data_IF_858078861228
#
_entry.id   IF_858078861228
#
_cell.length_a   1.000
_cell.length_b   1.000
_cell.length_c   1.000
_cell.angle_alpha   90.00
_cell.angle_beta   90.00
_cell.angle_gamma   90.00
#
_symmetry.space_group_name_H-M   'P 1'
#
loop_
_entity.id
_entity.type
_entity.pdbx_description
1 polymer ?
#
# COMPACT_ATOMS: atom_id res chain seq x y z
N UNK A 1 7.46 -18.25 -30.64
CA UNK A 1 7.18 -17.04 -29.30
C UNK A 1 7.45 -17.76 -28.00
N UNK A 2 8.45 -18.91 -27.39
CA UNK A 2 9.11 -18.96 -26.32
C UNK A 2 10.39 -17.96 -25.78
N UNK A 3 11.02 -18.12 -27.53
CA UNK A 3 12.24 -17.10 -26.95
C UNK A 3 11.52 -15.14 -26.59
N UNK A 4 10.69 -15.32 -27.33
CA UNK A 4 10.17 -13.33 -26.69
C UNK A 4 9.57 -13.53 -25.46
N UNK A 5 8.78 -14.49 -25.44
CA UNK A 5 8.51 -14.44 -23.47
C UNK A 5 9.70 -13.96 -22.42
N UNK A 6 10.12 -15.72 -22.48
CA UNK A 6 11.71 -15.42 -22.09
C UNK A 6 12.04 -13.66 -22.14
N UNK A 7 12.21 -12.97 -23.12
CA UNK A 7 13.19 -12.29 -23.22
C UNK A 7 12.59 -11.01 -22.31
N UNK A 8 11.02 -10.95 -22.91
CA UNK A 8 10.15 -9.90 -22.11
C UNK A 8 10.05 -9.94 -21.11
N UNK A 9 10.06 -11.81 -20.36
CA UNK A 9 10.18 -11.65 -19.01
C UNK A 9 11.17 -11.27 -18.05
N UNK A 10 12.06 -11.52 -18.51
CA UNK A 10 13.48 -11.40 -18.20
C UNK A 10 13.75 -9.89 -18.49
N UNK A 11 13.06 -9.10 -19.29
CA UNK A 11 13.02 -7.58 -19.67
C UNK A 11 12.18 -6.82 -18.38
N UNK A 12 11.21 -7.77 -18.13
CA UNK A 12 10.48 -6.82 -16.75
C UNK A 12 10.87 -7.17 -15.26
N UNK A 13 11.46 -8.52 -15.20
CA UNK A 13 12.49 -8.37 -13.93
C UNK A 13 13.82 -7.82 -13.90
N UNK A 14 14.33 -7.97 -14.84
CA UNK A 14 15.32 -6.79 -14.87
C UNK A 14 15.06 -5.06 -14.06
N UNK A 15 14.02 -4.50 -14.84
CA UNK A 15 13.68 -3.45 -15.04
C UNK A 15 12.91 -2.91 -13.68
N UNK A 16 12.14 -4.34 -13.06
CA UNK A 16 11.30 -4.30 -11.47
C UNK A 16 12.76 -4.14 -10.12
N UNK A 17 13.33 -4.96 -10.81
CA UNK A 17 14.82 -5.25 -9.66
C UNK A 17 15.83 -4.00 -9.41
N UNK A 18 15.78 -3.21 -10.23
CA UNK A 18 16.94 -1.90 -11.01
C UNK A 18 15.92 -0.66 -10.05
N UNK A 19 14.76 -0.81 -10.30
CA UNK A 19 13.82 -0.28 -9.27
C UNK A 19 13.49 -0.17 -7.60
N UNK A 20 13.10 -1.40 -8.16
CA UNK A 20 13.05 -1.98 -6.25
C UNK A 20 14.42 -1.71 -5.26
N UNK A 21 15.52 -1.89 -5.89
CA UNK A 21 17.04 -1.23 -5.08
C UNK A 21 16.89 0.10 -4.96
N UNK A 22 16.68 1.11 -6.41
CA UNK A 22 16.38 2.77 -6.10
C UNK A 22 16.03 2.77 -4.44
N UNK A 23 14.29 2.46 -4.79
CA UNK A 23 13.40 2.31 -3.87
C UNK A 23 13.57 1.95 -2.34
N UNK A 24 14.63 1.10 -2.15
CA UNK A 24 14.47 0.35 -1.16
C UNK A 24 16.40 1.45 -0.46
N UNK A 25 17.35 2.11 -1.23
CA UNK A 25 17.74 3.05 -1.09
C UNK A 25 17.32 4.04 -0.56
N UNK A 26 16.38 4.71 -1.22
CA UNK A 26 15.47 6.05 -0.88
C UNK A 26 14.90 5.88 0.62
N UNK A 27 14.03 4.53 0.91
CA UNK A 27 13.37 4.31 1.73
C UNK A 27 14.33 3.69 2.97
N UNK A 28 15.41 3.31 3.01
CA UNK A 28 16.16 3.45 3.64
C UNK A 28 17.15 4.86 4.49
N UNK A 29 17.10 5.49 3.12
CA UNK A 29 17.63 6.95 3.54
C UNK A 29 16.48 7.62 4.13
N UNK A 30 15.30 7.83 4.02
CA UNK A 30 14.46 8.41 4.76
C UNK A 30 14.17 7.95 6.19
N UNK A 31 14.24 6.36 6.48
CA UNK A 31 13.94 5.72 7.91
C UNK A 31 15.07 5.81 8.66
N UNK A 32 16.19 5.98 8.14
CA UNK A 32 17.58 4.98 9.15
C UNK A 32 17.48 6.13 10.35
N UNK A 33 17.20 7.19 10.57
CA UNK A 33 16.99 7.95 12.22
C UNK A 33 15.84 7.73 12.47
N UNK A 34 15.13 7.19 12.39
CA UNK A 34 14.14 6.01 13.16
C UNK A 34 14.19 4.81 13.25
N UNK A 35 14.89 4.24 12.64
CA UNK A 35 15.74 2.70 12.99
C UNK A 35 17.01 2.73 14.19
N UNK A 36 17.87 3.97 13.77
CA UNK A 36 18.93 4.01 14.71
C UNK A 36 18.24 4.49 16.32
N UNK A 37 17.65 5.79 16.14
CA UNK A 37 17.05 5.97 17.63
C UNK A 37 16.11 5.31 18.46
N UNK A 38 15.45 3.94 17.61
CA UNK A 38 15.05 2.90 18.24
C UNK A 38 15.53 1.67 18.24
N UNK A 39 16.78 1.55 18.37
CA UNK A 39 17.10 0.66 18.46
C UNK A 39 16.86 -0.67 17.56
N UNK A 40 16.13 -0.71 16.32
CA UNK A 40 15.78 -1.41 15.60
C UNK A 40 16.77 -2.30 15.15
N UNK A 41 16.99 -3.41 15.38
CA UNK A 41 17.47 -4.64 15.25
C UNK A 41 17.74 -5.07 13.99
N UNK A 42 18.85 -5.50 12.89
CA UNK A 42 18.92 -5.88 12.13
C UNK A 42 18.17 -6.44 11.58
N UNK A 43 17.65 -7.62 11.79
CA UNK A 43 17.44 -9.09 11.27
C UNK A 43 15.43 -8.40 10.88
N UNK A 44 15.13 -7.83 12.01
CA UNK A 44 13.91 -7.06 11.97
C UNK A 44 13.92 -6.77 11.00
N UNK A 45 14.52 -5.40 10.73
CA UNK A 45 14.85 -4.78 9.51
C UNK A 45 14.54 -5.15 8.30
N UNK A 46 15.68 -6.14 8.03
CA UNK A 46 15.56 -7.16 7.23
C UNK A 46 14.61 -7.90 7.03
N UNK A 47 13.94 -8.91 7.70
CA UNK A 47 12.61 -9.49 7.66
C UNK A 47 11.45 -9.58 8.07
N UNK A 48 11.19 -8.40 8.74
CA UNK A 48 10.24 -8.61 9.26
C UNK A 48 9.38 -6.89 8.36
N UNK A 49 10.25 -5.78 8.02
CA UNK A 49 10.25 -4.73 7.21
C UNK A 49 10.67 -4.71 5.57
N UNK A 50 11.80 -5.12 5.52
CA UNK A 50 12.20 -5.01 3.66
C UNK A 50 11.69 -6.64 3.11
N UNK A 51 11.87 -7.68 3.38
CA UNK A 51 10.96 -8.67 2.88
C UNK A 51 9.83 -9.07 2.36
N UNK A 52 8.77 -7.81 3.42
CA UNK A 52 7.55 -7.29 3.10
C UNK A 52 7.38 -6.37 2.63
N UNK A 53 8.33 -5.85 1.90
CA UNK A 53 7.93 -4.33 1.45
C UNK A 53 7.89 -4.31 -0.10
N UNK A 54 9.34 -5.25 -0.37
CA UNK A 54 9.13 -5.91 -1.53
C UNK A 54 8.34 -6.56 -2.36
N UNK A 55 7.26 -7.20 -1.93
CA UNK A 55 6.95 -7.87 -3.08
C UNK A 55 5.20 -6.82 -3.03
N UNK A 56 5.18 -6.27 -1.99
CA UNK A 56 4.15 -4.50 -1.95
C UNK A 56 4.55 -3.82 -2.92
N UNK A 57 5.55 -3.33 -2.62
CA UNK A 57 6.01 -2.41 -3.85
C UNK A 57 5.88 -2.91 -5.12
N UNK A 58 6.21 -4.34 -5.33
CA UNK A 58 6.17 -4.86 -6.43
C UNK A 58 5.25 -4.78 -7.40
N UNK A 59 3.86 -5.22 -6.56
CA UNK A 59 2.84 -5.59 -7.05
C UNK A 59 2.14 -4.20 -7.26
N UNK A 60 2.37 -3.10 -6.77
CA UNK A 60 2.04 -1.80 -6.53
C UNK A 60 2.59 -0.99 -8.20
N UNK A 61 3.65 -1.17 -8.32
CA UNK A 61 4.29 -0.88 -9.59
C UNK A 61 4.05 -1.70 -10.80
N UNK A 62 3.49 -2.62 -10.47
CA UNK A 62 3.74 -3.75 -11.71
C UNK A 62 3.02 -3.41 -12.88
N UNK A 63 2.16 -2.98 -13.35
CA UNK A 63 1.50 -2.09 -14.38
C UNK A 63 2.57 -1.19 -15.25
N UNK A 64 2.59 -0.73 -14.19
CA UNK A 64 4.45 0.38 -14.72
C UNK A 64 5.51 -0.38 -15.71
N UNK A 65 5.83 -1.04 -14.93
CA UNK A 65 6.68 -2.55 -15.30
C UNK A 65 6.76 -3.21 -16.81
N UNK A 66 5.23 -3.21 -16.44
CA UNK A 66 5.15 -4.22 -17.41
C UNK A 66 4.47 -3.33 -19.20
N UNK A 67 4.34 -1.66 -18.75
CA UNK A 67 4.15 -0.64 -19.80
C UNK A 67 5.93 -0.74 -20.41
N UNK A 68 6.74 -0.47 -19.08
CA UNK A 68 7.68 0.16 -19.66
C UNK A 68 8.95 -1.08 -20.51
N UNK A 69 8.77 -2.34 -19.98
CA UNK A 69 9.16 -3.41 -20.66
C UNK A 69 8.33 -3.75 -22.11
N UNK A 70 7.02 -3.75 -22.50
CA UNK A 70 6.68 -3.45 -23.64
C UNK A 70 7.30 -3.16 -24.84
N UNK A 71 7.24 -1.43 -23.69
CA UNK A 71 8.02 -0.19 -24.89
C UNK A 71 9.47 -0.34 -25.05
N UNK A 72 9.85 -1.08 -24.24
CA UNK A 72 11.45 -1.26 -24.35
C UNK A 72 12.30 -2.33 -24.86
N UNK A 73 11.55 -3.33 -24.55
CA UNK A 73 11.86 -4.64 -25.26
C UNK A 73 11.54 -4.82 -26.77
N UNK A 74 10.05 -4.37 -27.29
CA UNK A 74 9.43 -3.75 -28.87
C UNK A 74 10.91 -2.70 -29.32
N UNK A 75 11.26 -1.82 -28.83
CA UNK A 75 11.81 -1.14 -29.19
C UNK A 75 13.40 -1.49 -29.76
N UNK A 76 13.78 -2.36 -29.06
CA UNK A 76 15.07 -3.01 -29.03
C UNK A 76 14.74 -4.15 -29.97
N UNK A 77 14.00 -5.09 -30.38
CA UNK A 77 13.53 -5.95 -31.22
C UNK A 77 13.53 -5.18 -32.65
N UNK A 78 12.79 -3.99 -32.91
CA UNK A 78 12.92 -2.97 -33.73
C UNK A 78 14.00 -2.31 -33.93
N UNK A 79 14.89 -2.06 -33.12
CA UNK A 79 16.55 -1.68 -33.47
C UNK A 79 17.17 -2.50 -34.24
N UNK A 80 17.10 -3.58 -33.34
CA UNK A 80 17.67 -5.41 -34.43
C UNK A 80 17.11 -5.61 -35.47
N UNK A 81 16.03 -5.18 -35.87
CA UNK A 81 15.58 -5.46 -36.71
C UNK A 81 15.02 -6.75 -37.13
N UNK A 82 14.70 -7.49 -35.51
CA UNK A 82 14.24 -8.44 -35.54
C UNK A 82 12.71 -8.56 -36.19
N UNK A 83 11.75 -7.34 -35.51
CA UNK A 83 10.05 -7.16 -35.88
C UNK A 83 10.25 -7.11 -37.63
N UNK A 84 11.32 -6.38 -38.59
CA UNK A 84 11.01 -6.45 -39.81
C UNK A 84 11.66 -7.98 -40.14
N UNK A 85 12.36 -8.60 -39.81
CA UNK A 85 13.02 -9.98 -40.15
C UNK A 85 11.87 -11.04 -40.12
N UNK A 86 10.78 -11.17 -39.30
CA UNK A 86 9.76 -11.91 -38.62
C UNK A 86 8.89 -11.72 -39.50
N UNK A 87 8.55 -10.52 -39.59
CA UNK A 87 7.63 -9.85 -40.73
C UNK A 87 7.24 -10.16 -42.36
N UNK A 88 8.56 -9.78 -42.47
CA UNK A 88 9.35 -10.36 -43.81
C UNK A 88 9.08 -11.83 -44.34
N UNK A 89 9.31 -13.14 -43.28
CA UNK A 89 9.19 -14.26 -43.76
C UNK A 89 7.63 -14.66 -43.22
N UNK A 90 6.99 -13.46 -43.28
CA UNK A 90 5.31 -14.14 -43.45
C UNK A 90 4.47 -13.75 -42.39
N UNK A 91 5.37 -14.00 -40.69
CA UNK A 91 4.75 -13.57 -39.67
C UNK A 91 3.60 -12.78 -40.15
N UNK A 92 1.85 -12.98 -39.57
CA UNK A 92 1.03 -11.69 -39.29
C UNK A 92 1.28 -11.28 -37.76
N UNK A 93 1.27 -9.96 -37.52
CA UNK A 93 0.65 -9.17 -36.31
C UNK A 93 0.04 -9.56 -35.28
N UNK A 94 -0.75 -10.23 -35.45
CA UNK A 94 -1.38 -10.95 -34.66
C UNK A 94 -0.95 -12.22 -33.74
N UNK A 95 0.11 -12.57 -35.19
CA UNK A 95 0.76 -13.83 -34.24
C UNK A 95 2.18 -13.15 -33.73
N UNK A 96 2.78 -12.07 -33.97
CA UNK A 96 3.51 -11.61 -32.95
C UNK A 96 3.10 -11.36 -31.59
N UNK A 97 1.70 -10.32 -31.37
CA UNK A 97 1.03 -9.44 -30.32
C UNK A 97 0.58 -11.67 -29.23
N UNK A 98 0.96 -12.19 -29.66
CA UNK A 98 0.54 -13.82 -28.67
C UNK A 98 1.95 -13.69 -27.91
N UNK A 99 2.54 -13.51 -27.96
CA UNK A 99 3.58 -14.08 -26.67
C UNK A 99 3.87 -13.10 -25.87
N UNK A 100 3.59 -11.69 -26.06
CA UNK A 100 3.26 -10.07 -25.36
C UNK A 100 1.89 -10.68 -24.39
N UNK A 101 0.70 -11.18 -24.87
CA UNK A 101 -0.27 -11.32 -24.33
C UNK A 101 -0.40 -12.59 -23.65
N UNK A 102 0.58 -13.82 -23.24
CA UNK A 102 0.75 -14.13 -22.75
C UNK A 102 1.77 -14.66 -21.52
N UNK A 103 2.65 -13.32 -21.70
CA UNK A 103 3.65 -13.06 -20.53
C UNK A 103 3.03 -11.85 -19.56
N UNK A 104 1.76 -11.15 -20.42
CA UNK A 104 1.14 -9.74 -19.77
C UNK A 104 0.05 -10.91 -18.53
N UNK A 105 -0.37 -12.06 -18.90
CA UNK A 105 -1.13 -12.52 -18.69
C UNK A 105 -0.60 -13.71 -17.26
N UNK A 106 0.51 -14.10 -17.53
CA UNK A 106 1.52 -14.75 -16.28
C UNK A 106 1.91 -13.72 -15.65
N UNK A 107 2.41 -12.55 -16.03
CA UNK A 107 2.66 -11.41 -14.82
C UNK A 107 1.37 -10.89 -13.71
N UNK A 108 0.24 -11.13 -14.71
CA UNK A 108 -1.25 -10.52 -13.97
C UNK A 108 -1.50 -12.05 -12.99
N UNK A 109 -1.55 -13.17 -13.38
CA UNK A 109 -1.81 -14.43 -12.46
C UNK A 109 -0.70 -14.05 -11.52
N UNK A 110 0.76 -13.75 -11.48
CA UNK A 110 1.92 -13.91 -10.62
C UNK A 110 1.26 -12.10 -9.59
N UNK A 111 0.82 -11.50 -10.09
CA UNK A 111 0.74 -10.68 -9.36
C UNK A 111 -0.43 -10.35 -8.49
N UNK A 112 -1.70 -11.26 -9.37
CA UNK A 112 -2.98 -11.18 -8.36
C UNK A 112 -2.67 -12.29 -7.24
N UNK A 113 -1.82 -13.39 -7.31
CA UNK A 113 -1.25 -13.92 -6.16
C UNK A 113 -0.47 -12.84 -5.10
N UNK A 114 0.40 -13.19 -5.32
CA UNK A 114 1.04 -11.83 -4.59
C UNK A 114 0.10 -11.20 -3.71
N UNK A 115 -1.00 -10.01 -4.52
CA UNK A 115 -1.79 -9.23 -3.67
C UNK A 115 -2.46 -10.04 -3.00
N UNK A 116 -3.14 -11.35 -2.90
CA UNK A 116 -3.93 -12.16 -2.23
C UNK A 116 -3.90 -12.76 -1.43
N UNK A 117 -2.64 -12.78 -1.89
CA UNK A 117 -1.71 -14.14 -0.07
C UNK A 117 -0.67 -14.19 0.39
N UNK A 118 0.35 -13.29 -0.69
CA UNK A 118 1.64 -12.97 -0.15
C UNK A 118 1.34 -11.69 1.01
N UNK A 119 1.25 -10.56 0.38
CA UNK A 119 0.94 -9.34 0.76
C UNK A 119 -0.45 -9.30 1.57
N UNK A 120 -1.01 -9.37 1.78
CA UNK A 120 -1.59 -9.36 3.18
C UNK A 120 -1.29 -9.85 4.55
N UNK A 121 -0.30 -10.92 4.80
CA UNK A 121 0.63 -11.55 5.30
C UNK A 121 1.87 -10.81 5.77
N UNK A 122 2.31 -10.47 4.81
CA UNK A 122 3.62 -9.66 5.07
C UNK A 122 3.34 -7.90 5.45
N UNK A 123 1.81 -7.85 4.96
CA UNK A 123 1.90 -6.39 5.45
C UNK A 123 1.39 -6.10 6.95
N UNK A 124 0.91 -6.84 7.62
CA UNK A 124 0.75 -7.42 9.16
C UNK A 124 2.26 -7.31 9.52
N UNK A 125 2.78 -7.87 9.42
CA UNK A 125 4.27 -8.24 9.87
C UNK A 125 5.16 -6.37 9.68
N UNK A 126 5.26 -6.03 8.46
CA UNK A 126 5.55 -4.65 8.31
C UNK A 126 4.54 -3.19 9.18
N UNK A 127 3.62 -3.39 9.25
CA UNK A 127 2.71 -2.34 9.93
C UNK A 127 3.32 -2.37 11.35
N UNK A 128 3.26 -3.69 12.18
CA UNK A 128 3.71 -3.90 13.06
C UNK A 128 4.77 -3.36 13.63
N UNK A 129 6.16 -3.73 12.46
CA UNK A 129 7.55 -3.29 12.34
C UNK A 129 7.39 -1.60 12.50
N UNK A 130 6.67 -1.21 11.50
CA UNK A 130 6.56 0.28 11.61
C UNK A 130 5.62 0.80 12.73
N UNK A 131 4.75 0.62 13.25
CA UNK A 131 4.30 0.65 14.27
C UNK A 131 5.34 0.74 15.99
N UNK A 132 6.45 -0.30 15.78
CA UNK A 132 7.12 -0.26 16.51
C UNK A 132 8.24 0.45 16.53
N UNK A 133 8.95 0.70 15.41
CA UNK A 133 10.25 1.46 15.24
C UNK A 133 10.07 2.80 14.45
N UNK A 134 8.98 2.96 13.69
CA UNK A 134 8.61 4.33 13.04
C UNK A 134 8.26 5.47 14.44
N UNK A 135 8.56 6.53 14.36
CA UNK A 135 8.24 7.84 14.87
C UNK A 135 6.65 8.09 14.61
N UNK A 136 5.92 7.27 15.29
CA UNK A 136 4.03 7.61 15.18
C UNK A 136 4.27 9.72 15.20
N UNK A 137 3.85 9.78 13.73
CA UNK A 137 3.51 11.10 13.83
C UNK A 137 2.18 11.08 14.34
N UNK A 138 1.90 11.15 15.94
CA UNK A 138 0.85 11.05 16.71
C UNK A 138 -0.02 12.47 15.82
N UNK A 139 -1.41 11.42 15.16
CA UNK A 139 -2.26 12.71 15.01
C UNK A 139 -2.74 13.09 16.56
N UNK A 140 -2.22 13.99 16.37
CA UNK A 140 -2.40 14.76 17.87
C UNK A 140 -3.44 14.78 17.94
N UNK A 141 -4.47 15.36 16.93
CA UNK A 141 -6.23 15.19 17.17
C UNK A 141 -6.83 14.34 15.77
N UNK A 142 -7.88 13.95 16.25
CA UNK A 142 -9.01 13.93 15.07
C UNK A 142 -10.13 14.46 14.96
N UNK A 143 -10.62 14.73 13.71
CA UNK A 143 -11.77 15.58 13.74
C UNK A 143 -12.50 14.94 13.00
N UNK A 144 -14.42 15.74 13.17
CA UNK A 144 -15.22 15.43 12.81
C UNK A 144 -15.42 13.85 13.17
N UNK A 145 -15.45 13.54 14.46
CA UNK A 145 -15.65 12.19 14.35
C UNK A 145 -17.25 11.95 14.83
N UNK A 146 -18.01 11.05 14.00
CA UNK A 146 -19.39 10.30 13.99
C UNK A 146 -19.50 8.86 14.37
N UNK A 147 -19.96 8.67 15.98
CA UNK A 147 -19.99 7.53 16.37
C UNK A 147 -21.58 6.95 16.88
N UNK A 148 -21.92 5.97 16.46
CA UNK A 148 -23.11 5.32 16.80
C UNK A 148 -22.61 4.65 18.50
N UNK A 149 -22.69 4.80 19.51
CA UNK A 149 -22.48 4.74 20.79
C UNK A 149 -23.42 3.53 21.34
N UNK A 150 -24.63 3.87 21.05
CA UNK A 150 -25.29 2.63 21.39
C UNK A 150 -26.53 2.82 20.68
N UNK A 151 -27.87 1.91 20.44
CA UNK A 151 -28.88 2.31 19.36
C UNK A 151 -29.76 3.18 19.05
N UNK A 152 -29.23 4.16 18.27
CA UNK A 152 -30.15 5.15 18.09
C UNK A 152 -29.49 6.36 18.81
N UNK A 153 -28.56 6.41 19.43
CA UNK A 153 -27.60 7.24 19.81
C UNK A 153 -26.33 7.47 19.53
N UNK A 154 -26.24 8.78 18.49
CA UNK A 154 -25.31 9.33 18.09
C UNK A 154 -23.64 10.33 19.00
N UNK A 155 -22.90 9.89 18.99
CA UNK A 155 -21.87 10.76 19.23
C UNK A 155 -21.48 11.60 18.02
N UNK A 156 -20.81 13.14 18.53
CA UNK A 156 -20.39 14.18 17.58
C UNK A 156 -18.91 14.30 17.91
N UNK A 157 -18.13 14.39 17.15
CA UNK A 157 -16.94 15.24 18.07
C UNK A 157 -16.09 16.40 17.08
N UNK A 158 -15.98 16.94 16.47
CA UNK A 158 -15.57 18.31 15.78
C UNK A 158 -13.97 17.71 16.42
N UNK A 159 -13.45 18.04 17.69
CA UNK A 159 -12.03 17.48 17.69
C UNK A 159 -11.63 16.62 18.82
N UNK A 160 -10.85 15.81 18.77
CA UNK A 160 -10.60 15.06 20.08
C UNK A 160 -9.21 14.75 20.04
N UNK A 161 -8.09 15.69 20.91
CA UNK A 161 -6.62 15.37 21.05
C UNK A 161 -6.33 13.91 22.15
N UNK A 162 -5.83 13.36 21.67
CA UNK A 162 -5.22 12.06 22.11
C UNK A 162 -4.41 12.63 23.05
N UNK A 163 -3.78 13.77 23.04
CA UNK A 163 -2.66 14.00 24.77
C UNK A 163 -3.42 13.82 25.94
N UNK A 164 -4.79 14.82 25.56
CA UNK A 164 -4.87 14.76 27.01
C UNK A 164 -6.31 14.46 27.06
N UNK A 165 -6.84 13.34 26.64
CA UNK A 165 -7.40 12.65 25.76
C UNK A 165 -9.41 13.71 26.31
N UNK A 166 -9.40 14.75 25.78
CA UNK A 166 -10.29 15.72 25.63
C UNK A 166 -11.05 15.67 24.36
N UNK A 167 -12.75 15.70 23.99
CA UNK A 167 -12.97 15.68 23.21
C UNK A 167 -13.43 17.53 23.27
N UNK A 168 -13.31 17.94 22.16
CA UNK A 168 -13.69 19.52 21.86
C UNK A 168 -15.10 19.89 20.87
N UNK A 169 -16.09 20.00 21.49
CA UNK A 169 -17.32 20.53 20.82
C UNK A 169 -18.43 19.18 20.60
N UNK A 170 -18.25 18.69 21.98
CA UNK A 170 -18.67 17.12 21.56
C UNK A 170 -20.44 17.37 21.56
N UNK A 171 -20.94 16.61 21.35
CA UNK A 171 -22.64 16.51 20.89
C UNK A 171 -22.88 15.16 21.16
N UNK A 172 -23.83 14.79 21.41
CA UNK A 172 -24.89 13.46 22.27
C UNK A 172 -25.91 13.22 21.73
N UNK A 173 -26.48 12.62 20.46
CA UNK A 173 -28.22 13.04 20.17
C UNK A 173 -28.66 11.49 20.27
N UNK A 174 -29.91 11.41 20.72
CA UNK A 174 -30.79 10.08 20.80
C UNK A 174 -32.18 10.27 20.22
N UNK A 175 -31.86 9.41 19.06
CA UNK A 175 -32.73 9.06 17.71
C UNK A 175 -33.70 8.39 18.55
N UNK A 176 -35.46 8.25 18.27
CA UNK A 176 -36.21 6.97 18.90
C UNK A 176 -36.81 6.96 17.15
N UNK A 177 -37.21 6.33 16.40
CA UNK A 177 -38.21 6.12 15.43
C UNK A 177 -37.70 7.51 14.74
N UNK A 178 -36.40 7.88 14.18
CA UNK A 178 -35.56 8.86 13.25
C UNK A 178 -36.44 10.41 13.90
N UNK A 179 -36.46 10.60 15.20
CA UNK A 179 -37.01 12.06 15.80
C UNK A 179 -35.96 11.85 16.60
N UNK A 180 -35.33 13.38 16.47
CA UNK A 180 -34.52 13.44 17.79
C UNK A 180 -35.32 14.04 19.36
N UNK A 181 -34.62 12.75 20.23
CA UNK A 181 -35.38 13.02 21.55
C UNK A 181 -34.84 13.74 22.55
N UNK A 182 -33.60 13.65 22.26
CA UNK A 182 -32.75 14.50 23.35
C UNK A 182 -31.16 14.76 22.41
N UNK A 183 -30.80 15.97 23.06
CA UNK A 183 -29.85 16.61 22.90
C UNK A 183 -28.69 17.32 23.59
N UNK A 184 -27.39 16.39 23.98
CA UNK A 184 -26.45 17.36 24.63
C UNK A 184 -25.42 17.51 24.11
N UNK A 185 -25.30 18.87 24.36
CA UNK A 185 -23.74 19.84 23.74
C UNK A 185 -23.07 20.15 24.96
N UNK A 186 -21.71 19.58 24.49
CA UNK A 186 -20.52 20.09 25.99
C UNK A 186 -19.39 21.21 24.87
N UNK A 187 -18.95 21.97 25.89
CA UNK A 187 -17.76 22.75 25.24
C UNK A 187 -16.49 21.68 25.63
N UNK A 188 -16.61 20.94 25.86
CA UNK A 188 -15.51 19.67 26.75
C UNK A 188 -15.79 19.07 27.15
N UNK A 189 -15.74 17.57 26.63
CA UNK A 189 -15.29 16.07 27.44
C UNK A 189 -14.18 15.69 27.31
N UNK A 190 -14.09 15.44 28.81
CA UNK A 190 -12.37 14.86 29.01
C UNK A 190 -12.46 13.28 29.34
N UNK A 191 -12.47 12.26 29.19
CA UNK A 191 -12.14 10.61 29.76
C UNK A 191 -11.63 10.37 30.53
N UNK A 192 -12.18 10.04 31.76
CA UNK A 192 -11.80 9.72 33.12
C UNK A 192 -11.02 8.20 33.12
N UNK A 193 -9.68 8.27 32.68
CA UNK A 193 -9.32 6.87 33.17
C UNK A 193 -9.04 5.97 34.43
N UNK A 194 -9.70 6.53 35.44
CA UNK A 194 -9.84 5.86 36.64
C UNK A 194 -11.11 5.28 36.74
N UNK A 195 -11.74 5.94 35.69
CA UNK A 195 -13.35 5.39 36.00
C UNK A 195 -13.76 4.63 34.96
N UNK A 196 -14.04 3.20 34.07
CA UNK A 196 -14.15 2.77 33.49
C UNK A 196 -15.50 3.07 33.01
N UNK A 197 -15.41 3.56 31.17
CA UNK A 197 -16.87 3.90 30.23
C UNK A 197 -17.36 5.21 31.08
N UNK A 198 -16.58 6.65 31.89
CA UNK A 198 -16.81 7.61 32.24
C UNK A 198 -16.18 8.75 31.32
N UNK A 199 -16.91 9.87 30.57
CA UNK A 199 -16.77 10.69 30.15
C UNK A 199 -17.09 12.23 30.57
#
# INVERSE_FOLDING_TARGET
>A
DLYIIKKFMSTFFVALLLIIGIVIIFDISEKIDDFVSKEAPLKAVVFDYYMNFIPYFSNLFSPLFVFIAVIFFTSKLAENSEIIAMMSNGMSFRRLLRPYMISAALIAIMTYGLGAYVIPKGNVKRVNFENTYKRKKKAEFVRNVQVEVDSGVIAYIERYENYNKTAYRFSLDKFVDRKLVSHLTARTATYDSTQVHKW
#
